data_IF_535752365242
#
_entry.id   IF_535752365242
#
_cell.length_a   1.000
_cell.length_b   1.000
_cell.length_c   1.000
_cell.angle_alpha   90.00
_cell.angle_beta   90.00
_cell.angle_gamma   90.00
#
_symmetry.space_group_name_H-M   'P 1'
#
loop_
_entity.id
_entity.type
_entity.pdbx_description
1 polymer ?
#
# COMPACT_ATOMS: atom_id res chain seq x y z
N UNK A 1 -6.56 29.44 11.87
CA UNK A 1 -6.36 28.87 12.92
C UNK A 1 -5.50 29.07 13.78
N UNK A 2 -5.48 28.52 15.25
CA UNK A 2 -4.25 28.84 15.88
C UNK A 2 -2.81 28.08 15.72
N UNK A 3 -1.83 28.63 15.80
CA UNK A 3 -0.38 27.82 15.24
C UNK A 3 0.19 27.30 16.43
N UNK A 4 0.57 25.94 16.49
CA UNK A 4 1.06 24.97 17.05
C UNK A 4 2.51 25.84 17.55
N UNK A 5 2.74 26.37 18.79
CA UNK A 5 3.98 26.48 18.90
C UNK A 5 5.15 25.21 19.58
N UNK A 6 6.29 25.01 18.96
CA UNK A 6 6.57 24.13 19.14
C UNK A 6 7.87 23.93 20.30
N UNK A 7 7.69 22.71 21.05
CA UNK A 7 8.53 22.30 22.68
C UNK A 7 9.79 21.90 22.43
N UNK A 8 9.67 21.23 21.05
CA UNK A 8 10.90 20.63 20.69
C UNK A 8 12.12 21.49 20.29
N UNK A 9 12.98 20.77 21.56
CA UNK A 9 14.53 21.32 21.08
C UNK A 9 15.37 20.93 20.31
N UNK A 10 15.79 21.21 19.15
CA UNK A 10 16.48 20.91 17.83
C UNK A 10 17.71 20.20 18.34
N UNK A 11 18.75 21.33 19.04
CA UNK A 11 19.95 20.56 19.85
C UNK A 11 20.04 20.36 20.87
N UNK A 12 18.83 19.59 21.21
CA UNK A 12 19.00 18.61 23.05
C UNK A 12 20.20 17.41 22.30
N UNK A 13 20.16 16.86 23.28
CA UNK A 13 21.01 15.30 23.42
C UNK A 13 19.74 14.16 23.11
N UNK A 14 18.42 14.53 23.75
CA UNK A 14 17.41 13.46 23.70
C UNK A 14 16.77 13.82 21.92
N UNK A 15 17.22 14.98 21.23
CA UNK A 15 16.45 15.21 19.69
C UNK A 15 17.49 14.34 18.96
N UNK A 16 18.64 14.30 19.40
CA UNK A 16 19.72 13.37 18.55
C UNK A 16 20.01 12.20 18.53
N UNK A 17 19.49 12.52 19.83
CA UNK A 17 19.10 10.34 20.34
C UNK A 17 17.88 9.71 19.53
N UNK A 18 16.82 10.54 19.52
CA UNK A 18 15.96 10.35 18.73
C UNK A 18 16.06 10.41 17.08
N UNK A 19 16.80 11.40 16.73
CA UNK A 19 16.84 11.05 15.18
C UNK A 19 17.71 9.90 14.88
N UNK A 20 19.32 9.55 15.51
CA UNK A 20 19.80 8.40 14.92
C UNK A 20 18.98 7.49 14.96
N UNK A 21 18.20 7.12 15.91
CA UNK A 21 17.27 5.65 16.31
C UNK A 21 16.16 5.82 14.74
N UNK A 22 15.71 6.72 14.79
CA UNK A 22 14.67 7.05 13.50
C UNK A 22 15.49 6.56 12.19
N UNK A 23 16.87 7.23 11.95
CA UNK A 23 17.60 7.01 10.55
C UNK A 23 17.64 5.97 10.73
N UNK A 24 18.32 5.20 11.97
CA UNK A 24 19.07 3.94 11.54
C UNK A 24 17.69 2.88 11.45
N UNK A 25 16.18 3.20 11.98
CA UNK A 25 15.30 2.35 11.51
C UNK A 25 14.82 3.09 9.81
N UNK A 26 15.04 3.95 9.42
CA UNK A 26 15.09 4.44 7.81
C UNK A 26 16.42 3.20 6.92
N UNK A 27 17.06 3.78 7.54
CA UNK A 27 18.56 2.55 6.95
C UNK A 27 18.55 1.27 7.07
N UNK A 28 17.66 0.66 7.79
CA UNK A 28 17.10 -0.66 7.84
C UNK A 28 16.40 -0.98 6.65
N UNK A 29 15.23 -0.48 6.54
CA UNK A 29 14.53 -0.94 5.37
C UNK A 29 14.76 -0.48 4.05
N UNK A 30 15.57 0.62 3.83
CA UNK A 30 16.05 1.01 2.54
C UNK A 30 17.11 0.14 2.59
N UNK A 31 17.72 -0.73 3.00
CA UNK A 31 18.91 -1.61 2.66
C UNK A 31 18.15 -2.79 2.18
N UNK A 32 16.60 -3.42 2.88
CA UNK A 32 16.20 -4.28 2.33
C UNK A 32 15.67 -3.76 0.74
N UNK A 33 15.13 -2.26 0.22
CA UNK A 33 14.64 -2.09 -0.75
C UNK A 33 15.90 -2.32 -1.60
N UNK A 34 16.98 -1.75 -1.62
CA UNK A 34 18.22 -1.73 -2.12
C UNK A 34 18.42 -2.97 -2.66
N UNK A 35 18.91 -4.29 -1.77
CA UNK A 35 19.14 -5.53 -1.68
C UNK A 35 18.21 -6.27 -2.86
N UNK A 36 16.60 -5.77 -3.01
CA UNK A 36 16.07 -5.82 -4.10
C UNK A 36 16.14 -5.44 -5.28
N UNK A 37 16.67 -4.19 -5.25
CA UNK A 37 17.44 -3.66 -6.98
C UNK A 37 18.59 -3.71 -7.09
N UNK A 38 19.39 -4.24 -6.50
CA UNK A 38 20.58 -4.48 -6.78
C UNK A 38 20.57 -6.21 -7.20
N UNK A 39 19.57 -7.26 -6.71
CA UNK A 39 19.15 -8.50 -7.19
C UNK A 39 18.67 -8.63 -8.80
N UNK A 40 17.90 -7.55 -8.98
CA UNK A 40 17.20 -7.72 -10.37
C UNK A 40 18.38 -6.57 -11.09
N UNK A 41 19.26 -5.83 -10.96
CA UNK A 41 20.21 -5.26 -11.35
C UNK A 41 21.21 -6.67 -11.64
N UNK A 42 21.39 -7.54 -11.20
CA UNK A 42 22.40 -8.24 -11.58
C UNK A 42 21.96 -9.73 -12.66
N UNK A 43 20.72 -9.55 -12.74
CA UNK A 43 20.42 -10.11 -13.78
C UNK A 43 20.01 -9.30 -15.42
N UNK A 44 20.80 -8.03 -15.27
CA UNK A 44 20.98 -7.00 -16.75
C UNK A 44 21.46 -8.07 -17.55
N UNK A 45 22.86 -8.47 -17.99
CA UNK A 45 23.42 -8.84 -18.88
C UNK A 45 22.53 -10.45 -19.55
N UNK A 46 21.29 -10.84 -18.52
CA UNK A 46 20.60 -11.74 -19.31
C UNK A 46 19.22 -11.11 -20.23
N UNK A 47 18.38 -9.91 -19.68
CA UNK A 47 17.90 -9.05 -20.21
C UNK A 47 18.25 -8.60 -21.23
N UNK A 48 19.68 -7.73 -21.45
CA UNK A 48 20.65 -7.02 -23.01
C UNK A 48 20.83 -8.21 -23.70
N UNK A 49 20.89 -9.21 -23.18
CA UNK A 49 21.07 -10.41 -24.30
C UNK A 49 19.74 -10.77 -25.14
N UNK A 50 18.93 -10.28 -24.74
CA UNK A 50 17.13 -10.45 -24.89
C UNK A 50 16.59 -9.77 -25.68
N UNK A 51 17.58 -8.49 -25.81
CA UNK A 51 17.36 -6.70 -26.17
C UNK A 51 15.86 -6.48 -25.30
N UNK A 52 15.55 -6.75 -24.17
CA UNK A 52 14.72 -6.73 -22.69
C UNK A 52 15.39 -5.28 -21.92
N UNK A 53 14.29 -4.90 -21.87
CA UNK A 53 15.04 -3.62 -20.57
C UNK A 53 14.53 -4.32 -18.89
N UNK A 54 14.81 -4.09 -18.28
CA UNK A 54 14.76 -4.47 -16.94
C UNK A 54 13.24 -4.01 -16.48
N UNK A 55 12.29 -4.82 -15.21
CA UNK A 55 11.54 -3.66 -14.91
C UNK A 55 10.72 -2.84 -14.79
N UNK A 56 12.28 -2.60 -13.21
CA UNK A 56 12.31 -1.21 -12.88
C UNK A 56 12.45 0.00 -14.04
N UNK A 57 13.24 -0.39 -15.42
CA UNK A 57 13.43 0.55 -16.61
C UNK A 57 11.98 0.91 -17.07
N UNK A 58 11.79 -0.28 -17.00
CA UNK A 58 10.06 -0.16 -18.02
C UNK A 58 9.15 1.15 -17.49
N UNK A 59 9.20 0.48 -15.62
CA UNK A 59 8.10 1.69 -15.27
C UNK A 59 9.12 3.37 -15.52
N UNK A 60 10.14 3.31 -14.93
CA UNK A 60 10.47 4.67 -15.23
C UNK A 60 10.55 5.30 -16.49
N UNK A 61 10.87 4.82 -18.19
CA UNK A 61 10.09 4.85 -19.40
C UNK A 61 8.61 4.96 -19.28
N UNK A 62 8.09 4.32 -18.86
CA UNK A 62 6.61 4.67 -18.95
C UNK A 62 6.23 5.71 -18.38
N UNK A 63 6.57 5.73 -17.23
CA UNK A 63 6.09 7.38 -16.44
C UNK A 63 6.37 8.81 -16.85
N UNK A 64 6.25 10.27 -16.66
CA UNK A 64 6.08 11.51 -17.45
C UNK A 64 7.47 11.52 -16.58
N UNK A 65 8.48 12.52 -17.63
CA UNK A 65 9.81 12.94 -16.70
C UNK A 65 9.33 13.82 -15.32
N UNK A 66 9.82 13.73 -14.30
CA UNK A 66 9.57 14.45 -13.67
C UNK A 66 8.79 14.40 -12.60
N UNK A 67 7.35 13.85 -12.60
CA UNK A 67 6.24 13.64 -11.77
C UNK A 67 6.70 12.54 -10.63
N UNK A 68 5.78 12.91 -9.94
CA UNK A 68 5.86 12.60 -8.84
C UNK A 68 5.73 10.51 -8.53
N UNK A 69 6.00 9.56 -8.42
CA UNK A 69 5.71 8.30 -8.14
C UNK A 69 5.33 7.82 -6.63
N UNK A 70 4.62 7.20 -6.43
CA UNK A 70 4.33 6.88 -5.12
C UNK A 70 4.31 5.27 -5.01
N UNK A 71 5.65 4.47 -4.85
CA UNK A 71 5.83 3.08 -4.88
C UNK A 71 5.20 2.67 -3.34
N UNK A 72 4.74 1.01 -3.63
CA UNK A 72 3.33 0.73 -2.72
C UNK A 72 4.00 -0.91 -2.49
N UNK A 73 3.98 -1.14 -1.36
CA UNK A 73 4.21 -2.40 -1.07
C UNK A 73 5.68 -2.89 -1.36
N UNK A 74 6.41 -1.99 -1.39
CA UNK A 74 7.97 -3.03 -1.83
C UNK A 74 8.53 -3.55 -1.27
N UNK A 75 8.20 -3.99 0.03
CA UNK A 75 8.25 -4.60 0.86
C UNK A 75 7.40 -6.11 1.39
N UNK A 76 6.43 -6.42 0.55
CA UNK A 76 5.55 -7.44 0.27
C UNK A 76 6.32 -8.52 -0.12
N UNK A 77 5.96 -9.79 1.52
CA UNK A 77 6.39 -11.07 1.57
C UNK A 77 8.18 -10.48 1.73
N UNK A 78 8.44 -10.05 2.43
CA UNK A 78 9.97 -9.76 2.94
C UNK A 78 10.31 -11.16 4.01
N UNK A 79 10.99 -11.95 3.82
CA UNK A 79 10.84 -12.80 4.94
C UNK A 79 9.94 -14.27 4.46
N UNK A 80 9.01 -14.00 3.65
CA UNK A 80 8.23 -14.68 4.01
C UNK A 80 8.51 -16.38 2.62
N UNK A 81 7.64 -17.31 2.85
CA UNK A 81 7.53 -18.07 1.82
C UNK A 81 9.32 -18.72 1.58
N UNK A 82 9.88 -18.07 0.00
CA UNK A 82 10.92 -18.33 -0.37
C UNK A 82 12.46 -17.47 -0.09
N UNK A 83 11.62 -16.08 0.31
CA UNK A 83 12.72 -15.20 0.11
C UNK A 83 13.10 -15.46 1.67
N UNK A 84 14.49 -15.66 1.72
CA UNK A 84 15.39 -16.66 2.76
C UNK A 84 16.23 -14.88 3.60
N UNK A 85 16.66 -14.07 2.73
CA UNK A 85 17.43 -13.04 2.96
C UNK A 85 17.22 -11.33 2.47
N UNK A 86 15.94 -11.49 2.25
CA UNK A 86 14.93 -9.87 1.80
C UNK A 86 15.54 -9.53 0.24
N UNK A 87 16.25 -10.59 -0.49
CA UNK A 87 16.44 -10.47 -2.07
C UNK A 87 15.01 -10.63 -2.99
N UNK A 88 13.62 -11.09 -2.29
CA UNK A 88 12.97 -11.20 -3.24
C UNK A 88 11.48 -10.66 -2.85
N UNK A 89 11.87 -9.84 -1.74
CA UNK A 89 10.32 -8.64 -1.36
C UNK A 89 10.30 -8.39 -2.33
N UNK A 90 8.58 -7.47 -2.23
CA UNK A 90 7.53 -6.82 -3.19
C UNK A 90 6.69 -7.60 -3.91
N UNK A 91 6.11 -9.33 -3.64
CA UNK A 91 5.47 -10.28 -3.91
C UNK A 91 5.66 -10.09 -5.64
N UNK A 92 6.90 -10.20 -6.10
CA UNK A 92 6.94 -10.69 -8.03
C UNK A 92 6.41 -9.28 -8.75
N UNK A 93 6.48 -8.12 -7.80
CA UNK A 93 5.71 -6.93 -9.13
C UNK A 93 6.35 -5.43 -8.40
N UNK A 94 6.87 -4.47 -9.34
CA UNK A 94 6.94 -3.61 -9.09
C UNK A 94 5.49 -2.68 -9.01
N UNK A 95 4.84 -1.95 -8.12
CA UNK A 95 3.70 -0.67 -8.27
C UNK A 95 3.67 0.14 -7.73
N UNK A 96 2.69 1.31 -7.73
CA UNK A 96 2.56 2.76 -7.30
C UNK A 96 1.93 3.23 -8.38
N UNK A 97 1.48 4.96 -7.51
CA UNK A 97 0.75 5.25 -8.42
C UNK A 97 1.92 6.78 -9.03
N UNK A 98 1.49 6.83 -10.52
CA UNK A 98 2.40 8.08 -10.94
C UNK A 98 1.57 8.77 -11.89
N UNK A 99 2.27 9.24 -13.15
CA UNK A 99 1.32 9.91 -13.99
C UNK A 99 2.21 9.50 -15.02
N UNK A 100 1.01 9.00 -16.27
CA UNK A 100 1.28 8.51 -17.31
C UNK A 100 1.08 10.01 -18.51
N UNK A 101 1.14 9.94 -19.42
CA UNK A 101 0.90 11.24 -20.63
C UNK A 101 -0.08 12.44 -19.96
N UNK A 102 -0.02 12.97 -18.46
CA UNK A 102 -0.70 13.48 -17.58
C UNK A 102 -1.57 12.85 -16.90
N UNK A 103 -2.31 11.64 -16.89
CA UNK A 103 -3.27 11.02 -16.46
C UNK A 103 -2.19 9.87 -15.15
N UNK A 104 -2.93 10.44 -14.07
CA UNK A 104 -2.93 9.64 -12.89
C UNK A 104 -3.60 7.91 -12.97
N UNK A 105 -1.98 7.31 -13.05
CA UNK A 105 -2.56 5.53 -13.41
C UNK A 105 -2.11 4.66 -11.85
N UNK A 106 -2.46 3.72 -11.88
CA UNK A 106 -2.20 2.61 -11.22
C UNK A 106 -1.09 2.16 -12.05
N UNK A 107 0.36 1.90 -11.68
CA UNK A 107 1.35 1.26 -12.78
C UNK A 107 1.64 -0.28 -11.97
N UNK A 108 1.81 -1.29 -12.54
CA UNK A 108 2.52 -2.43 -12.19
C UNK A 108 3.00 -3.35 -13.27
N UNK A 109 4.51 -3.57 -13.16
CA UNK A 109 5.22 -4.05 -13.28
C UNK A 109 5.54 -6.04 -12.67
N UNK A 110 5.70 -6.64 -13.61
CA UNK A 110 6.06 -7.88 -13.04
C UNK A 110 7.33 -7.97 -13.10
N UNK A 111 7.84 -8.09 -11.92
CA UNK A 111 9.61 -8.42 -11.51
C UNK A 111 9.95 -9.31 -12.05
N UNK A 112 9.95 -9.83 -13.40
CA UNK A 112 10.77 -11.11 -14.71
C UNK A 112 12.01 -11.20 -13.81
N UNK A 113 12.80 -9.78 -13.30
CA UNK A 113 14.09 -9.77 -13.17
C UNK A 113 14.62 -10.58 -11.98
N UNK A 114 13.56 -11.26 -11.15
CA UNK A 114 14.03 -12.10 -9.83
C UNK A 114 12.52 -12.89 -9.86
N UNK A 115 13.19 -14.47 -9.96
CA UNK A 115 12.35 -15.61 -9.75
C UNK A 115 11.12 -15.49 -11.46
N UNK A 116 11.57 -14.59 -12.43
CA UNK A 116 10.90 -14.90 -13.50
C UNK A 116 9.40 -13.74 -13.58
N UNK A 117 9.24 -13.00 -12.07
CA UNK A 117 8.05 -12.45 -12.14
C UNK A 117 7.53 -13.77 -11.33
N UNK A 118 7.46 -14.43 -10.28
CA UNK A 118 6.55 -15.61 -10.49
C UNK A 118 5.82 -15.09 -9.16
N UNK A 119 4.34 -15.54 -8.81
CA UNK A 119 3.74 -14.85 -7.40
C UNK A 119 3.84 -15.59 -6.74
N UNK A 120 3.87 -14.90 -5.83
CA UNK A 120 3.93 -15.83 -4.19
C UNK A 120 2.26 -15.22 -3.36
N UNK A 121 2.27 -15.82 -2.50
CA UNK A 121 0.54 -15.79 -1.84
C UNK A 121 0.50 -13.75 -1.53
N UNK A 122 2.06 -13.62 -0.63
CA UNK A 122 2.24 -11.99 -0.86
C UNK A 122 1.69 -11.47 -2.12
N UNK A 123 1.93 -11.63 -3.28
CA UNK A 123 2.14 -11.41 -4.49
C UNK A 123 0.37 -11.29 -4.73
N UNK A 124 0.05 -12.49 -4.33
CA UNK A 124 -1.71 -12.29 -4.60
C UNK A 124 -2.34 -11.16 -3.57
N UNK A 125 -1.81 -11.04 -2.41
CA UNK A 125 -2.46 -9.83 -1.61
C UNK A 125 -1.99 -8.73 -1.80
N UNK A 126 -0.76 -8.36 -2.78
CA UNK A 126 -0.51 -7.27 -3.02
C UNK A 126 -1.30 -7.04 -4.54
N UNK A 127 -1.54 -7.84 -5.42
CA UNK A 127 -2.34 -7.39 -6.40
C UNK A 127 -3.28 -7.11 -6.17
N UNK A 128 -4.26 -8.15 -5.12
CA UNK A 128 -5.89 -7.48 -4.77
C UNK A 128 -5.73 -6.40 -4.26
N UNK A 129 -4.78 -5.82 -3.44
CA UNK A 129 -4.83 -4.42 -2.63
C UNK A 129 -4.57 -3.61 -3.59
N UNK A 130 -4.10 -3.44 -4.63
CA UNK A 130 -4.02 -2.86 -6.15
C UNK A 130 -5.13 -2.59 -6.94
N UNK A 131 -6.13 -3.21 -6.84
CA UNK A 131 -7.18 -3.51 -7.67
C UNK A 131 -7.96 -2.72 -6.55
N UNK A 132 -7.92 -2.91 -4.89
CA UNK A 132 -8.73 -2.32 -4.67
C UNK A 132 -8.50 -0.62 -4.43
N UNK A 133 -7.22 -0.32 -4.46
CA UNK A 133 -6.39 1.34 -4.64
C UNK A 133 -6.99 1.66 -6.23
N UNK A 134 -7.12 0.83 -7.06
CA UNK A 134 -7.41 1.87 -8.00
C UNK A 134 -9.07 1.78 -8.34
N UNK A 135 -9.55 0.68 -8.29
CA UNK A 135 -11.07 1.11 -7.96
C UNK A 135 -11.62 2.13 -6.92
N UNK A 136 -11.58 2.08 -5.95
CA UNK A 136 -11.57 3.21 -4.66
C UNK A 136 -10.86 4.38 -5.10
N UNK A 137 -9.90 4.59 -5.88
CA UNK A 137 -9.60 6.18 -6.35
C UNK A 137 -10.07 6.21 -7.83
N UNK A 138 -10.22 5.44 -8.51
CA UNK A 138 -10.46 5.54 -9.83
C UNK A 138 -9.25 5.88 -10.72
N UNK A 139 -8.45 5.50 -10.86
CA UNK A 139 -6.85 5.25 -11.51
C UNK A 139 -6.95 4.22 -12.60
N UNK A 140 -7.20 4.45 -13.42
CA UNK A 140 -6.55 3.21 -15.32
C UNK A 140 -5.37 2.88 -14.34
N UNK A 141 -5.53 1.71 -15.05
CA UNK A 141 -4.30 0.70 -14.54
C UNK A 141 -3.78 0.66 -15.70
N UNK A 142 -1.96 0.71 -15.87
CA UNK A 142 -1.44 0.32 -16.51
C UNK A 142 -0.24 -0.70 -16.12
N UNK A 143 -0.50 -2.07 -16.78
CA UNK A 143 0.36 -3.19 -16.86
C UNK A 143 1.55 -3.37 -17.54
N UNK A 144 2.71 -3.68 -17.07
CA UNK A 144 3.83 -4.15 -17.66
C UNK A 144 3.77 -5.62 -17.46
N UNK A 145 3.53 -6.47 -18.12
CA UNK A 145 3.42 -8.07 -18.02
C UNK A 145 4.34 -9.10 -18.29
N UNK A 146 5.47 -9.65 -17.47
CA UNK A 146 6.04 -10.36 -18.12
C UNK A 146 6.62 -11.70 -16.69
N UNK A 147 5.54 -12.68 -16.36
CA UNK A 147 5.39 -13.71 -15.34
C UNK A 147 5.15 -14.74 -15.86
N UNK A 148 6.62 -15.70 -14.79
CA UNK A 148 6.26 -16.77 -15.28
C UNK A 148 5.18 -18.12 -14.23
N UNK A 149 3.81 -17.36 -13.92
CA UNK A 149 3.25 -17.88 -13.34
C UNK A 149 3.40 -18.00 -11.81
N UNK A 150 1.92 -18.56 -11.18
CA UNK A 150 2.17 -18.31 -9.56
C UNK A 150 2.93 -19.51 -9.48
N UNK A 151 3.53 -19.42 -8.13
CA UNK A 151 4.56 -20.12 -7.52
C UNK A 151 4.13 -21.52 -7.21
N UNK A 152 4.36 -22.93 -7.94
CA UNK A 152 3.58 -23.74 -7.43
C UNK A 152 4.09 -24.62 -6.56
N UNK A 153 4.86 -24.21 -5.78
CA UNK A 153 4.96 -24.56 -3.92
C UNK A 153 3.81 -24.13 -3.43
N UNK A 154 2.99 -23.19 -3.38
CA UNK A 154 1.97 -22.41 -3.23
C UNK A 154 1.04 -22.40 -3.83
N UNK A 155 0.90 -23.23 -4.91
CA UNK A 155 -0.34 -23.30 -5.49
C UNK A 155 -1.82 -23.46 -5.34
N UNK A 156 -2.09 -24.16 -3.77
CA UNK A 156 -3.27 -24.38 -3.01
C UNK A 156 -3.45 -23.18 -1.91
N UNK A 157 -2.91 -22.26 -1.98
CA UNK A 157 -3.02 -20.92 -1.17
C UNK A 157 -2.79 -19.88 -1.93
N UNK A 158 -2.81 -20.06 -3.41
CA UNK A 158 -2.78 -18.84 -4.27
C UNK A 158 -4.26 -19.26 -5.57
N UNK A 159 -4.55 -20.51 -6.08
CA UNK A 159 -5.15 -20.80 -7.41
C UNK A 159 -6.47 -20.28 -6.66
N UNK A 160 -7.31 -20.81 -5.64
CA UNK A 160 -8.60 -20.34 -5.81
C UNK A 160 -8.86 -19.21 -5.64
N UNK A 161 -8.25 -18.33 -5.22
CA UNK A 161 -8.16 -17.14 -4.19
C UNK A 161 -7.68 -15.87 -5.13
N UNK A 162 -6.65 -16.59 -6.21
CA UNK A 162 -6.91 -15.96 -7.45
C UNK A 162 -7.06 -15.34 -8.24
N UNK A 163 -8.52 -16.49 -8.65
CA UNK A 163 -9.37 -16.03 -9.54
C UNK A 163 -10.38 -14.19 -9.38
N UNK A 164 -10.29 -13.98 -7.74
CA UNK A 164 -10.37 -12.59 -8.00
C UNK A 164 -9.68 -11.57 -8.34
N UNK A 165 -8.63 -11.42 -8.53
CA UNK A 165 -7.70 -10.92 -9.47
C UNK A 165 -8.47 -10.51 -11.22
N UNK A 166 -9.21 -11.60 -11.46
CA UNK A 166 -9.63 -11.46 -12.51
C UNK A 166 -11.09 -11.11 -13.06
N UNK A 167 -11.78 -11.72 -11.76
CA UNK A 167 -13.03 -11.24 -11.57
C UNK A 167 -12.98 -9.61 -11.12
N UNK A 168 -11.97 -8.91 -10.57
CA UNK A 168 -11.74 -7.91 -10.15
C UNK A 168 -11.10 -6.99 -11.27
N UNK A 169 -10.17 -7.57 -12.29
CA UNK A 169 -10.17 -6.89 -13.60
C UNK A 169 -11.68 -6.80 -14.46
N UNK A 170 -12.83 -7.69 -14.49
CA UNK A 170 -13.32 -7.43 -15.46
C UNK A 170 -14.44 -7.09 -14.93
N UNK A 171 -14.72 -6.39 -13.41
CA UNK A 171 -15.55 -5.92 -12.72
C UNK A 171 -15.09 -3.89 -12.94
N UNK A 172 -13.90 -3.63 -12.67
CA UNK A 172 -12.96 -2.63 -13.29
C UNK A 172 -13.24 -1.78 -14.52
N UNK A 173 -12.86 -2.59 -15.95
CA UNK A 173 -13.83 -2.78 -17.26
C UNK A 173 -15.37 -2.05 -16.81
N UNK A 174 -15.68 -2.92 -16.43
CA UNK A 174 -17.47 -2.35 -16.41
C UNK A 174 -17.81 -1.06 -15.32
N UNK A 175 -16.98 -0.84 -14.63
CA UNK A 175 -17.02 0.40 -13.92
C UNK A 175 -15.98 1.59 -14.85
N UNK A 176 -15.76 1.39 -15.48
CA UNK A 176 -15.11 2.66 -16.73
C UNK A 176 -14.01 2.82 -16.11
N UNK A 177 -13.12 2.11 -15.83
CA UNK A 177 -11.71 2.20 -15.24
C UNK A 177 -10.97 1.45 -16.11
N UNK A 178 -10.15 2.08 -16.84
CA UNK A 178 -9.34 1.93 -18.17
C UNK A 178 -8.21 0.58 -17.85
N UNK A 179 -8.35 -0.73 -18.38
CA UNK A 179 -6.92 -1.24 -18.34
C UNK A 179 -6.17 -1.23 -19.66
N UNK A 180 -4.76 -0.78 -19.49
CA UNK A 180 -3.57 -1.49 -20.38
C UNK A 180 -2.82 -2.18 -20.53
N UNK A 181 -2.74 -3.12 -20.92
CA UNK A 181 -1.57 -4.02 -20.63
C UNK A 181 -0.24 -3.93 -21.71
N UNK A 182 0.83 -3.92 -21.84
CA UNK A 182 1.73 -4.49 -22.08
C UNK A 182 2.24 -6.06 -22.22
N UNK A 183 2.72 -6.78 -22.65
CA UNK A 183 2.99 -8.09 -22.38
C UNK A 183 4.22 -8.07 -22.99
N UNK A 184 5.15 -8.09 -22.41
CA UNK A 184 6.62 -8.16 -22.40
C UNK A 184 7.29 -9.66 -23.01
N UNK A 185 6.69 -10.66 -22.72
CA UNK A 185 7.27 -11.88 -22.45
C UNK A 185 6.44 -12.47 -21.67
N UNK A 186 6.50 -13.98 -21.27
CA UNK A 186 5.48 -15.17 -20.83
C UNK A 186 4.00 -14.65 -19.89
N UNK A 187 3.04 -14.55 -20.07
CA UNK A 187 2.09 -14.65 -19.53
C UNK A 187 1.34 -16.02 -20.01
N UNK A 188 1.25 -17.23 -19.00
CA UNK A 188 1.04 -18.66 -19.39
C UNK A 188 -0.18 -18.82 -18.13
N UNK A 189 -0.87 -20.33 -18.73
CA UNK A 189 -2.17 -20.77 -17.88
C UNK A 189 -3.13 -19.74 -17.37
N UNK A 190 -3.26 -19.78 -16.06
CA UNK A 190 -4.16 -18.63 -15.46
C UNK A 190 -3.64 -17.33 -15.82
N UNK A 191 -2.36 -16.67 -15.74
CA UNK A 191 -1.42 -15.49 -15.86
C UNK A 191 -2.23 -14.90 -17.61
N UNK A 192 -2.32 -16.20 -18.74
CA UNK A 192 -3.12 -15.95 -19.95
C UNK A 192 -4.45 -14.45 -19.70
N UNK A 193 -5.30 -14.79 -18.79
CA UNK A 193 -6.23 -14.13 -18.45
C UNK A 193 -6.27 -12.78 -18.15
N UNK A 194 -4.69 -12.25 -17.35
CA UNK A 194 -4.92 -10.80 -17.26
C UNK A 194 -4.64 -10.07 -17.94
N UNK A 195 -4.11 -10.32 -19.14
CA UNK A 195 -3.57 -9.58 -20.30
C UNK A 195 -5.54 -9.96 -21.26
N UNK A 196 -5.29 -10.99 -21.34
CA UNK A 196 -7.38 -10.79 -21.83
C UNK A 196 -8.21 -10.64 -21.26
N UNK A 197 -8.06 -9.82 -20.20
CA UNK A 197 -9.33 -9.36 -19.09
C UNK A 197 -9.21 -7.71 -19.26
N UNK A 198 -7.75 -7.28 -19.63
CA UNK A 198 -7.67 -5.76 -20.01
C UNK A 198 -8.62 -4.98 -21.44
N UNK A 199 -8.31 -4.17 -21.30
CA UNK A 199 -9.26 -3.62 -22.26
C UNK A 199 -8.39 -2.91 -23.77
N UNK A 200 -7.21 -2.71 -23.13
CA UNK A 200 -5.93 -2.83 -24.82
C UNK A 200 -5.24 -3.69 -24.00
N UNK A 201 -4.43 -4.32 -25.06
CA UNK A 201 -3.59 -5.62 -24.79
C UNK A 201 -2.23 -5.39 -26.38
N UNK A 202 -0.97 -4.64 -25.39
CA UNK A 202 -0.48 -4.82 -26.33
C UNK A 202 0.57 -5.82 -26.54
N UNK A 203 0.96 -6.59 -27.47
CA UNK A 203 2.26 -7.75 -27.60
C UNK A 203 3.77 -7.58 -27.84
N UNK A 204 4.66 -7.97 -27.54
CA UNK A 204 5.95 -7.14 -27.96
C UNK A 204 5.98 -8.51 -29.52
N UNK A 205 6.48 -8.08 -30.39
CA UNK A 205 6.69 -9.37 -31.38
C UNK A 205 7.88 -10.10 -31.25
N UNK A 206 7.89 -11.19 -31.42
CA UNK A 206 8.91 -12.29 -31.31
C UNK A 206 9.54 -12.57 -29.90
N UNK A 207 8.82 -11.88 -28.83
CA UNK A 207 8.86 -12.26 -27.32
C UNK A 207 7.83 -12.38 -26.28
N UNK A 208 6.51 -11.85 -26.70
CA UNK A 208 5.24 -12.02 -25.60
C UNK A 208 4.41 -13.34 -26.34
N UNK A 209 4.15 -14.10 -25.19
CA UNK A 209 3.46 -15.51 -24.93
C UNK A 209 2.42 -15.74 -24.62
N UNK A 210 1.31 -15.89 -24.71
CA UNK A 210 0.00 -15.76 -24.56
C UNK A 210 -0.17 -17.25 -24.51
N UNK A 211 -0.45 -18.37 -23.59
CA UNK A 211 -1.40 -19.24 -23.92
C UNK A 211 -2.05 -20.26 -22.41
N UNK A 212 -3.16 -20.77 -22.64
CA UNK A 212 -3.34 -21.88 -21.58
C UNK A 212 -2.79 -22.64 -21.07
N UNK A 213 -1.81 -23.35 -22.51
CA UNK A 213 -0.97 -24.69 -22.28
C UNK A 213 0.05 -24.50 -23.11
N UNK A 214 1.35 -23.96 -22.69
CA UNK A 214 2.54 -24.66 -23.41
C UNK A 214 2.92 -25.14 -23.63
N UNK A 215 3.94 -25.34 -24.98
CA UNK A 215 4.23 -26.80 -25.80
C UNK A 215 4.46 -27.70 -25.29
N UNK A 216 4.85 -27.92 -23.84
CA UNK A 216 5.16 -29.27 -22.96
C UNK A 216 3.92 -29.59 -22.80
N UNK A 217 3.29 -28.96 -21.99
CA UNK A 217 1.65 -29.29 -22.16
C UNK A 217 0.86 -30.08 -23.35
N UNK A 218 0.50 -29.03 -23.67
CA UNK A 218 0.18 -29.05 -24.91
C UNK A 218 0.46 -30.68 -25.89
N UNK A 219 1.80 -30.94 -26.09
CA UNK A 219 2.58 -32.24 -26.43
C UNK A 219 1.68 -33.28 -25.51
N UNK A 220 1.78 -33.18 -24.21
CA UNK A 220 1.31 -34.21 -22.90
C UNK A 220 0.06 -34.39 -23.18
N UNK A 221 -0.63 -33.45 -23.40
CA UNK A 221 -2.19 -33.60 -22.98
C UNK A 221 -2.80 -34.27 -24.87
N UNK A 222 -2.28 -33.82 -25.79
CA UNK A 222 -2.45 -33.90 -27.01
C UNK A 222 -1.74 -34.82 -28.32
N UNK A 223 -0.48 -34.61 -28.24
CA UNK A 223 0.33 -35.18 -28.71
C UNK A 223 0.67 -33.79 -29.34
N UNK A 224 0.16 -33.04 -30.25
CA UNK A 224 0.22 -32.15 -30.74
C UNK A 224 1.54 -31.25 -30.41
N UNK A 225 2.45 -31.44 -31.63
CA UNK A 225 4.18 -30.49 -31.53
C UNK A 225 3.65 -29.03 -32.15
N UNK A 226 3.67 -27.70 -31.52
CA UNK A 226 3.27 -26.32 -31.96
C UNK A 226 5.27 -26.11 -31.20
N UNK A 227 6.08 -24.68 -31.72
CA UNK A 227 6.29 -23.96 -31.12
C UNK A 227 5.65 -22.71 -29.75
N UNK A 228 6.54 -21.93 -29.75
CA UNK A 228 5.47 -21.14 -28.57
C UNK A 228 5.27 -19.87 -29.48
N UNK A 229 6.01 -19.58 -30.68
CA UNK A 229 5.34 -18.95 -31.44
C UNK A 229 4.23 -19.00 -32.26
N UNK A 230 4.07 -20.19 -32.75
CA UNK A 230 2.92 -20.43 -33.56
C UNK A 230 1.69 -20.58 -32.45
N UNK A 231 2.12 -21.24 -31.43
CA UNK A 231 1.19 -21.18 -30.15
C UNK A 231 0.46 -20.42 -29.39
N UNK A 232 1.37 -19.28 -29.20
CA UNK A 232 1.36 -17.52 -28.45
C UNK A 232 1.59 -16.88 -28.73
N UNK A 233 2.66 -16.46 -30.05
CA UNK A 233 3.26 -15.33 -29.80
C UNK A 233 2.21 -14.34 -30.45
N UNK A 234 2.83 -12.84 -30.48
CA UNK A 234 2.18 -11.67 -30.83
C UNK A 234 1.77 -11.44 -32.30
N UNK A 235 2.28 -12.37 -33.32
CA UNK A 235 1.23 -12.20 -34.13
C UNK A 235 0.29 -13.07 -34.26
N UNK A 236 0.44 -14.49 -33.85
CA UNK A 236 -0.61 -15.04 -33.95
C UNK A 236 -2.03 -14.27 -33.34
N UNK A 237 -1.66 -13.52 -32.04
CA UNK A 237 -2.90 -13.27 -30.92
C UNK A 237 -2.94 -12.06 -31.93
N UNK A 238 -2.78 -10.73 -32.31
CA UNK A 238 -3.13 -10.03 -33.11
C UNK A 238 -3.43 -10.02 -34.48
N UNK A 239 -3.20 -11.24 -35.72
CA UNK A 239 -3.64 -11.31 -36.35
C UNK A 239 -4.74 -12.38 -37.02
N UNK A 240 -4.36 -13.47 -35.76
CA UNK A 240 -5.48 -14.23 -36.18
C UNK A 240 -6.00 -14.71 -35.19
N UNK A 241 -6.27 -14.79 -33.76
CA UNK A 241 -7.05 -14.85 -32.66
C UNK A 241 -8.25 -13.75 -31.82
N UNK A 242 -7.05 -12.32 -32.23
CA UNK A 242 -7.90 -10.77 -32.27
C UNK A 242 -7.94 -10.55 -30.79
N UNK A 243 -6.90 -11.36 -29.74
CA UNK A 243 -6.89 -11.14 -28.93
C UNK A 243 -5.76 -10.09 -28.29
N UNK A 244 -5.30 -9.63 -29.06
CA UNK A 244 -4.43 -8.43 -28.95
C UNK A 244 -4.49 -7.13 -29.76
N UNK A 245 -4.41 -5.87 -29.36
CA UNK A 245 -5.07 -4.99 -30.43
C UNK A 245 -3.51 -4.44 -31.16
N UNK A 246 -2.55 -4.74 -30.77
CA UNK A 246 -1.43 -4.05 -30.92
C UNK A 246 -0.19 -4.68 -30.79
N UNK A 247 0.79 -4.52 -32.06
CA UNK A 247 1.93 -5.62 -31.90
C UNK A 247 3.13 -3.99 -31.47
N UNK A 248 4.03 -4.33 -31.07
CA UNK A 248 4.72 -3.75 -30.53
C UNK A 248 6.42 -4.44 -31.06
N UNK A 249 7.61 -3.30 -31.65
CA UNK A 249 8.60 -3.91 -31.81
C UNK A 249 9.45 -4.46 -30.88
N UNK A 250 9.54 -3.64 -29.74
CA UNK A 250 10.10 -3.65 -28.43
C UNK A 250 9.76 -3.64 -27.35
N UNK A 251 10.13 -3.52 -25.91
CA UNK A 251 9.84 -3.28 -24.96
C UNK A 251 9.60 -1.75 -24.47
N UNK A 252 10.90 -0.81 -25.39
CA UNK A 252 10.20 0.66 -25.42
C UNK A 252 9.26 1.02 -26.53
N UNK A 253 9.16 -0.02 -27.28
CA UNK A 253 7.78 0.99 -28.71
C UNK A 253 6.35 -0.06 -27.89
N UNK A 254 6.67 -0.88 -27.28
CA UNK A 254 5.39 -1.36 -26.37
C UNK A 254 4.93 -0.31 -24.91
N UNK A 255 6.01 0.50 -24.21
CA UNK A 255 5.68 1.55 -23.50
C UNK A 255 5.14 2.57 -24.34
N UNK A 256 5.64 3.17 -25.40
CA UNK A 256 5.61 4.27 -26.56
C UNK A 256 3.49 3.84 -26.96
N UNK A 257 3.56 2.64 -26.68
CA UNK A 257 2.18 3.12 -27.28
C UNK A 257 1.43 2.95 -26.39
N UNK A 258 1.35 1.86 -25.18
CA UNK A 258 0.88 2.32 -23.62
C UNK A 258 0.66 3.64 -23.64
N UNK A 259 1.58 4.46 -23.38
CA UNK A 259 1.66 5.84 -23.18
C UNK A 259 0.82 7.05 -24.29
N UNK A 260 0.60 6.50 -25.57
CA UNK A 260 -0.17 6.44 -26.38
C UNK A 260 -1.57 6.40 -26.20
N UNK A 261 -2.12 5.32 -26.00
CA UNK A 261 -3.73 4.28 -25.50
C UNK A 261 -3.44 6.21 -24.09
N UNK A 262 -2.99 6.03 -23.01
CA UNK A 262 -3.14 7.08 -22.14
C UNK A 262 -3.11 7.87 -22.39
N UNK A 263 -2.77 8.85 -23.38
CA UNK A 263 -3.11 9.89 -23.71
C UNK A 263 -4.61 10.20 -25.06
N UNK A 264 -4.70 9.15 -25.67
CA UNK A 264 -5.98 9.07 -25.82
C UNK A 264 -7.72 9.26 -25.66
N UNK A 265 -7.26 8.62 -24.33
CA UNK A 265 -8.72 8.42 -23.04
C UNK A 265 -8.75 9.48 -22.97
N UNK A 266 -9.69 10.32 -23.20
CA UNK A 266 -10.53 11.60 -22.16
C UNK A 266 -10.40 11.41 -21.12
N UNK A 267 -9.23 11.02 -20.14
CA UNK A 267 -9.70 11.06 -19.01
C UNK A 267 -9.87 12.00 -17.82
N UNK A 268 -8.98 13.65 -18.13
CA UNK A 268 -8.68 14.75 -16.97
C UNK A 268 -9.82 15.08 -17.72
N UNK A 269 -10.46 14.81 -19.07
CA UNK A 269 -11.37 16.25 -19.67
C UNK A 269 -12.58 15.75 -18.82
N UNK A 270 -13.39 14.63 -18.16
CA UNK A 270 -14.16 14.46 -17.39
C UNK A 270 -14.20 15.31 -16.21
N UNK A 271 -12.60 15.93 -15.95
CA UNK A 271 -12.64 16.32 -13.96
C UNK A 271 -13.48 17.86 -14.34
N UNK A 272 -14.09 18.44 -13.65
CA UNK A 272 -14.82 19.71 -13.16
C UNK A 272 -12.86 20.51 -13.26
N UNK A 273 -13.73 21.82 -13.93
CA UNK A 273 -12.31 22.83 -13.22
C UNK A 273 -11.92 22.72 -11.89
N UNK A 274 -10.88 23.32 -11.24
CA UNK A 274 -10.66 23.80 -9.87
C UNK A 274 -9.21 24.25 -10.00
N UNK A 275 -10.01 25.26 -9.71
CA UNK A 275 -9.20 26.33 -9.02
C UNK A 275 -7.58 25.77 -8.45
N UNK A 276 -6.51 26.08 -8.82
CA UNK A 276 -5.42 26.08 -7.75
C UNK A 276 -5.59 26.18 -6.61
N UNK A 277 -5.08 25.53 -5.34
CA UNK A 277 -5.07 26.22 -4.13
C UNK A 277 -3.86 26.71 -3.23
N UNK A 278 -3.81 27.84 -3.10
CA UNK A 278 -2.80 28.58 -2.54
C UNK A 278 -2.73 28.10 -1.06
N UNK A 279 -1.30 27.74 -0.57
CA UNK A 279 -1.39 27.33 0.70
C UNK A 279 -0.24 28.04 0.88
N UNK A 280 0.58 27.40 2.49
CA UNK A 280 1.99 28.01 3.48
C UNK A 280 2.08 26.23 3.36
N UNK A 281 3.67 25.73 3.20
CA UNK A 281 4.60 25.44 4.18
C UNK A 281 4.40 25.56 5.68
N UNK A 282 4.54 24.22 6.41
CA UNK A 282 4.68 24.22 8.17
C UNK A 282 5.77 25.27 8.33
N UNK A 283 5.55 25.81 9.42
CA UNK A 283 6.61 26.89 9.75
C UNK A 283 7.96 26.49 10.22
N UNK A 284 8.03 24.58 10.53
CA UNK A 284 9.03 24.00 10.95
C UNK A 284 9.52 22.79 10.32
N UNK A 285 10.93 22.71 10.18
CA UNK A 285 11.02 21.95 9.25
C UNK A 285 10.42 20.40 9.61
N UNK A 286 10.34 19.99 8.47
CA UNK A 286 9.69 18.23 8.22
C UNK A 286 10.55 16.93 8.34
N UNK A 287 12.36 17.66 8.58
CA UNK A 287 13.33 16.26 8.49
C UNK A 287 13.50 16.71 10.00
N UNK A 288 12.69 17.99 11.10
CA UNK A 288 12.71 17.59 12.61
C UNK A 288 11.56 16.40 12.76
N UNK A 289 10.87 15.92 12.09
CA UNK A 289 10.40 14.41 12.24
C UNK A 289 11.10 13.25 13.13
N UNK A 290 12.15 13.61 12.56
CA UNK A 290 13.00 11.93 12.80
C UNK A 290 13.41 12.48 14.38
N UNK A 291 13.37 13.19 14.58
CA UNK A 291 13.59 13.72 16.27
C UNK A 291 12.28 13.89 17.12
N UNK A 292 10.92 13.86 16.56
CA UNK A 292 10.14 14.13 17.53
C UNK A 292 9.85 12.38 18.14
N UNK A 293 9.72 11.89 17.61
CA UNK A 293 9.49 10.52 18.03
C UNK A 293 10.34 10.12 19.14
N UNK A 294 10.03 9.79 20.28
CA UNK A 294 11.08 9.06 21.27
C UNK A 294 11.83 7.40 20.93
N UNK A 295 13.34 7.66 21.02
CA UNK A 295 13.63 6.10 20.87
C UNK A 295 12.92 5.02 21.24
N UNK A 296 12.98 5.73 23.35
CA UNK A 296 12.55 4.52 24.08
C UNK A 296 10.79 4.26 23.69
N UNK A 297 10.47 3.91 22.83
CA UNK A 297 8.85 3.27 23.04
C UNK A 297 7.55 3.49 24.04
N UNK A 298 8.33 3.55 25.22
CA UNK A 298 7.01 3.78 26.12
C UNK A 298 7.47 5.47 26.53
N UNK A 299 8.29 6.45 25.94
CA UNK A 299 8.31 7.40 26.79
C UNK A 299 7.22 8.09 25.68
N UNK A 300 6.10 9.09 26.68
CA UNK A 300 5.19 9.78 25.54
C UNK A 300 5.56 11.33 25.22
N UNK A 301 4.80 11.44 24.20
CA UNK A 301 5.46 12.96 23.10
C UNK A 301 4.15 13.31 23.11
N UNK A 302 4.09 14.67 22.81
CA UNK A 302 3.12 15.34 22.22
C UNK A 302 2.78 15.29 20.83
N UNK A 303 1.68 14.41 20.51
CA UNK A 303 1.37 14.20 18.54
C UNK A 303 1.53 15.27 18.33
N UNK A 304 1.19 16.65 18.87
CA UNK A 304 1.01 17.78 18.18
C UNK A 304 2.42 18.08 17.62
N UNK A 305 3.48 18.23 18.53
CA UNK A 305 4.61 18.40 17.62
C UNK A 305 5.10 17.80 15.99
N UNK A 306 4.34 16.17 15.61
CA UNK A 306 4.30 15.60 14.69
C UNK A 306 2.89 16.69 13.13
N UNK A 307 2.09 16.86 13.84
CA UNK A 307 1.16 17.95 13.12
C UNK A 307 1.68 19.50 13.11
N UNK A 308 2.20 20.02 13.68
CA UNK A 308 3.26 20.97 13.53
C UNK A 308 3.83 21.01 12.39
N UNK A 309 4.56 19.67 12.19
CA UNK A 309 5.18 19.54 11.06
C UNK A 309 4.54 18.90 9.31
N UNK A 310 3.50 18.75 9.39
CA UNK A 310 2.94 18.18 8.49
C UNK A 310 1.87 19.58 8.16
N UNK A 311 0.87 20.40 8.50
CA UNK A 311 -0.23 21.25 8.43
C UNK A 311 0.15 22.21 8.03
N UNK A 312 0.04 22.80 6.85
CA UNK A 312 -0.10 24.20 6.46
C UNK A 312 0.13 25.61 7.46
N UNK A 313 1.01 26.00 7.33
CA UNK A 313 1.86 27.35 8.42
C UNK A 313 1.93 26.95 9.90
N UNK A 314 1.68 25.42 9.94
CA UNK A 314 1.35 24.70 11.48
C UNK A 314 0.55 25.23 12.37
N UNK A 315 -0.83 25.50 11.60
CA UNK A 315 -2.09 25.86 12.19
C UNK A 315 -2.90 24.50 12.40
N UNK A 316 -3.38 24.18 13.55
CA UNK A 316 -4.01 23.31 14.27
C UNK A 316 -5.74 23.69 15.07
N UNK A 317 -6.91 23.48 14.68
CA UNK A 317 -7.64 24.19 15.38
C UNK A 317 -8.05 22.50 16.23
N UNK A 318 -7.70 22.58 17.74
CA UNK A 318 -8.11 21.76 18.87
C UNK A 318 -9.36 21.86 19.22
N UNK A 319 -9.87 20.30 18.97
CA UNK A 319 -11.16 19.91 18.72
C UNK A 319 -11.25 19.39 20.64
N UNK A 320 -12.38 19.84 21.05
CA UNK A 320 -12.56 19.06 22.91
C UNK A 320 -11.01 18.63 23.63
N UNK A 321 -10.01 19.36 23.96
CA UNK A 321 -9.04 19.00 24.20
C UNK A 321 -9.24 19.19 25.69
N UNK A 322 -10.29 19.90 26.23
CA UNK A 322 -10.48 20.14 27.68
C UNK A 322 -11.12 18.80 28.09
N UNK A 323 -11.85 18.06 27.34
CA UNK A 323 -12.54 17.01 27.46
C UNK A 323 -11.82 15.74 27.63
N UNK A 324 -10.87 15.27 26.81
CA UNK A 324 -9.95 14.38 26.98
C UNK A 324 -8.70 15.23 25.81
N UNK A 325 -7.64 15.04 26.37
CA UNK A 325 -6.24 15.00 26.01
C UNK A 325 -5.63 14.07 25.41
N UNK A 326 -6.29 12.78 25.70
CA UNK A 326 -5.30 11.32 25.51
C UNK A 326 -5.66 11.29 23.91
N UNK A 327 -7.23 11.21 23.70
CA UNK A 327 -7.28 11.34 21.56
C UNK A 327 -6.89 12.94 21.60
N UNK A 328 -6.56 12.66 20.60
CA UNK A 328 -6.33 14.55 20.16
C UNK A 328 -6.93 14.53 19.03
N UNK A 329 -7.77 15.02 18.47
CA UNK A 329 -8.92 15.74 17.41
C UNK A 329 -8.78 16.82 16.96
N UNK A 330 -8.26 17.50 15.89
CA UNK A 330 -8.68 19.12 15.59
C UNK A 330 -8.33 19.03 14.06
N UNK A 331 -8.74 20.07 13.41
CA UNK A 331 -8.31 20.32 11.84
C UNK A 331 -7.54 21.16 11.48
N UNK A 332 -6.71 20.49 10.30
CA UNK A 332 -5.57 21.56 9.58
C UNK A 332 -5.97 21.28 8.01
N UNK A 333 -5.12 22.41 7.60
CA UNK A 333 -4.71 21.88 6.39
C UNK A 333 -3.65 21.08 5.76
N UNK A 334 -3.59 20.74 4.74
CA UNK A 334 -2.38 20.17 4.06
C UNK A 334 -2.16 20.40 2.55
N UNK A 335 -1.35 21.35 2.28
CA UNK A 335 -1.41 21.69 0.59
C UNK A 335 -2.81 22.40 0.14
N UNK A 336 -3.16 23.10 1.03
CA UNK A 336 -4.61 24.03 1.01
C UNK A 336 -5.93 22.86 1.86
N UNK A 337 -5.74 21.50 1.49
CA UNK A 337 -6.79 20.56 1.76
C UNK A 337 -7.05 20.46 2.99
N UNK A 338 -8.45 20.91 3.65
CA UNK A 338 -9.02 20.70 4.46
C UNK A 338 -8.67 19.18 5.30
N UNK A 339 -8.53 19.12 6.32
CA UNK A 339 -8.91 17.34 7.23
C UNK A 339 -8.69 17.50 8.59
N UNK A 340 -9.22 16.01 8.70
CA UNK A 340 -10.23 16.03 9.95
C UNK A 340 -8.37 15.05 10.81
N UNK A 341 -7.32 15.24 11.76
CA UNK A 341 -6.70 14.64 12.46
C UNK A 341 -7.57 14.02 13.51
N UNK A 342 -7.23 12.66 13.58
CA UNK A 342 -6.80 12.14 14.96
C UNK A 342 -6.10 11.38 15.31
N UNK A 343 -5.66 11.33 16.42
CA UNK A 343 -3.68 10.70 17.12
C UNK A 343 -4.22 10.55 18.77
N UNK A 344 -3.44 9.48 18.93
CA UNK A 344 -3.22 9.54 20.57
C UNK A 344 -2.15 10.12 21.12
N UNK A 345 -2.16 10.46 22.26
CA UNK A 345 -1.10 10.59 23.12
C UNK A 345 -0.90 9.93 24.84
N UNK A 346 -2.16 8.74 24.45
CA UNK A 346 -1.95 7.90 25.46
C UNK A 346 -3.28 6.74 25.14
N UNK A 347 -3.63 5.90 25.88
CA UNK A 347 -4.95 5.47 25.70
C UNK A 347 -6.34 5.39 25.46
N UNK A 348 -7.10 5.27 25.13
CA UNK A 348 -8.39 5.33 24.51
C UNK A 348 -9.39 5.62 25.69
N UNK A 349 -9.51 6.65 25.85
CA UNK A 349 -10.84 6.51 26.95
C UNK A 349 -12.28 6.72 26.82
N UNK A 350 -12.99 5.88 27.72
CA UNK A 350 -14.35 6.24 26.99
C UNK A 350 -15.18 7.96 26.22
N UNK A 351 -14.77 8.71 27.14
CA UNK A 351 -14.47 10.08 26.65
C UNK A 351 -13.86 10.24 25.59
N UNK A 352 -12.60 9.62 25.31
CA UNK A 352 -11.57 10.33 23.91
C UNK A 352 -12.58 8.70 22.57
N UNK A 353 -13.14 8.37 22.91
CA UNK A 353 -13.63 7.68 21.77
C UNK A 353 -14.94 8.07 21.74
N UNK A 354 -15.64 8.47 22.47
CA UNK A 354 -17.11 9.69 22.41
C UNK A 354 -16.53 10.90 21.59
N UNK A 355 -15.37 11.24 22.02
CA UNK A 355 -15.03 12.68 21.30
C UNK A 355 -14.70 12.25 19.52
N UNK A 356 -13.78 11.53 19.58
CA UNK A 356 -13.67 10.57 17.76
C UNK A 356 -14.68 10.55 17.18
N UNK A 357 -15.66 9.32 17.99
CA UNK A 357 -16.85 9.05 16.80
C UNK A 357 -17.35 10.59 16.75
N UNK A 358 -17.83 11.71 17.61
CA UNK A 358 -18.76 13.02 17.32
C UNK A 358 -17.90 13.49 16.04
N UNK A 359 -15.77 13.45 16.51
CA UNK A 359 -15.44 14.42 15.88
C UNK A 359 -15.55 13.88 13.53
N UNK A 360 -15.52 12.50 13.89
CA UNK A 360 -15.24 12.05 12.41
C UNK A 360 -16.78 11.85 11.78
N UNK A 361 -17.93 11.88 12.69
CA UNK A 361 -19.57 12.47 12.23
C UNK A 361 -18.97 13.76 11.55
N UNK A 362 -18.73 14.93 12.63
CA UNK A 362 -18.64 16.10 12.00
C UNK A 362 -18.08 16.38 10.43
N UNK A 363 -16.71 15.61 10.46
CA UNK A 363 -15.79 15.22 9.46
C UNK A 363 -16.60 14.83 7.85
N UNK A 364 -17.53 13.70 8.22
CA UNK A 364 -17.69 13.36 7.63
C UNK A 364 -19.46 14.10 6.81
N UNK A 365 -19.77 15.10 7.47
CA UNK A 365 -21.02 15.31 7.54
C UNK A 365 -20.32 16.89 6.30
N UNK A 366 -19.23 17.64 6.80
CA UNK A 366 -18.54 18.28 6.27
C UNK A 366 -17.26 18.19 5.03
N UNK A 367 -17.47 16.88 4.50
CA UNK A 367 -16.62 16.42 3.41
C UNK A 367 -15.61 16.29 3.70
N UNK A 368 -14.80 16.31 4.93
CA UNK A 368 -13.27 16.41 4.90
C UNK A 368 -13.12 15.24 5.20
N UNK A 369 -12.33 14.77 4.56
CA UNK A 369 -10.73 13.43 4.39
C UNK A 369 -10.21 13.54 6.22
N UNK A 370 -10.48 12.35 6.65
CA UNK A 370 -9.50 12.11 7.51
C UNK A 370 -8.31 11.54 7.84
N UNK A 371 -7.50 11.55 8.71
CA UNK A 371 -6.36 11.22 9.07
C UNK A 371 -5.64 10.57 9.98
N UNK A 372 -5.87 9.26 10.23
CA UNK A 372 -5.51 8.83 11.42
C UNK A 372 -3.94 8.76 11.84
N UNK A 373 -3.28 9.72 12.46
CA UNK A 373 -2.04 9.16 13.09
C UNK A 373 -1.97 8.18 14.24
N UNK A 374 -1.59 6.73 14.05
CA UNK A 374 -1.45 6.72 15.39
C UNK A 374 -0.35 5.80 15.91
N UNK A 375 -1.04 6.18 17.48
CA UNK A 375 0.17 5.83 18.23
C UNK A 375 -0.54 5.44 20.05
N UNK A 376 -1.38 4.43 19.36
CA UNK A 376 -2.52 4.00 20.33
C UNK A 376 -1.52 2.69 21.20
N UNK A 377 -2.30 2.29 22.63
CA UNK A 377 -1.31 1.19 23.02
C UNK A 377 -2.97 0.63 23.08
N UNK A 378 -4.27 0.97 22.78
CA UNK A 378 -5.76 0.48 23.02
C UNK A 378 -5.90 1.19 23.90
N UNK A 379 -7.53 0.87 24.58
CA UNK A 379 -7.87 1.13 25.56
C UNK A 379 -7.73 1.02 26.78
N UNK A 380 -8.37 2.64 27.52
CA UNK A 380 -8.08 1.99 29.22
C UNK A 380 -8.83 1.37 29.54
N UNK A 381 -7.82 0.54 30.74
CA UNK A 381 -8.45 -1.21 31.23
C UNK A 381 -8.68 -0.28 32.95
N UNK A 382 -10.13 -1.23 33.29
CA UNK A 382 -10.41 -1.23 34.91
C UNK A 382 -11.60 -1.38 35.15
N UNK A 383 -12.39 -0.94 36.55
CA UNK A 383 -13.43 -1.80 36.59
C UNK A 383 -14.05 -0.39 36.42
N UNK A 384 -13.69 0.68 36.77
CA UNK A 384 -14.19 2.08 36.30
C UNK A 384 -14.05 2.83 35.13
N UNK A 385 -13.14 2.33 33.65
CA UNK A 385 -13.17 2.41 32.23
C UNK A 385 -14.86 1.63 32.22
N UNK A 386 -14.72 -0.06 32.51
CA UNK A 386 -16.12 -0.19 32.08
C UNK A 386 -17.13 0.11 32.62
N UNK A 387 -17.46 0.57 33.75
CA UNK A 387 -18.85 1.29 34.40
C UNK A 387 -19.02 2.02 33.83
N UNK A 388 -18.09 3.03 33.09
CA UNK A 388 -17.80 4.17 31.99
C UNK A 388 -18.16 4.00 30.44
N UNK A 389 -18.78 2.67 30.35
CA UNK A 389 -19.29 2.23 29.38
C UNK A 389 -17.65 2.61 28.44
N UNK A 390 -16.85 1.66 28.60
CA UNK A 390 -15.72 1.81 27.46
C UNK A 390 -15.74 1.14 25.96
N UNK A 391 -16.54 -0.23 26.14
CA UNK A 391 -17.11 -0.66 24.99
C UNK A 391 -18.41 -0.25 24.40
N UNK A 392 -18.94 0.49 24.69
CA UNK A 392 -20.15 1.24 24.35
C UNK A 392 -19.70 2.39 23.11
N UNK A 393 -18.81 3.18 24.39
CA UNK A 393 -18.29 4.12 23.55
C UNK A 393 -16.93 3.85 22.31
N UNK A 394 -16.12 3.26 22.46
CA UNK A 394 -15.34 2.48 21.90
C UNK A 394 -16.15 1.79 20.40
N UNK A 395 -16.95 1.15 20.41
CA UNK A 395 -17.65 0.55 19.23
C UNK A 395 -18.29 1.35 18.68
N UNK A 396 -19.12 2.94 19.22
CA UNK A 396 -19.56 3.89 18.27
C UNK A 396 -18.43 4.66 17.77
N UNK A 397 -17.08 4.68 18.39
CA UNK A 397 -15.39 5.10 17.52
C UNK A 397 -16.11 4.22 16.41
N UNK A 398 -15.86 2.94 16.34
CA UNK A 398 -15.66 2.18 15.28
C UNK A 398 -16.97 1.95 14.30
N UNK A 399 -18.28 2.47 14.73
CA UNK A 399 -19.12 2.65 13.81
C UNK A 399 -18.76 3.35 13.02
N UNK A 400 -18.48 4.76 13.68
CA UNK A 400 -18.06 6.29 12.98
C UNK A 400 -16.80 5.67 12.04
N UNK A 401 -15.95 5.09 11.95
CA UNK A 401 -15.02 4.90 11.07
C UNK A 401 -15.39 3.87 9.62
N UNK A 402 -16.03 3.04 10.42
CA UNK A 402 -16.35 1.57 9.68
C UNK A 402 -17.58 2.66 8.00
N UNK A 403 -18.42 3.34 8.78
CA UNK A 403 -19.67 3.62 8.18
C UNK A 403 -19.20 5.41 7.44
N UNK A 404 -18.20 6.07 7.81
CA UNK A 404 -17.58 7.52 7.56
C UNK A 404 -17.43 7.28 5.66
N UNK A 405 -17.91 7.71 4.84
CA UNK A 405 -17.66 7.98 3.48
C UNK A 405 -16.76 8.54 2.89
N UNK A 406 -16.01 10.08 3.67
CA UNK A 406 -15.06 10.09 3.61
C UNK A 406 -14.02 10.02 2.95
N UNK A 407 -12.54 10.08 2.65
CA UNK A 407 -10.99 9.48 2.37
C UNK A 407 -10.67 9.52 3.56
N UNK A 408 -10.26 8.10 3.95
CA UNK A 408 -9.66 7.78 5.46
C UNK A 408 -8.04 7.31 4.60
N UNK A 409 -7.38 8.21 5.40
CA UNK A 409 -5.73 7.63 5.17
C UNK A 409 -5.27 7.42 6.75
N UNK A 410 -4.59 6.26 7.16
CA UNK A 410 -3.54 6.20 8.06
C UNK A 410 -2.00 6.16 8.13
N UNK A 411 -1.57 6.94 9.41
CA UNK A 411 -0.20 6.58 9.30
C UNK A 411 0.18 5.94 10.24
N UNK A 412 1.21 5.19 10.17
CA UNK A 412 1.63 4.71 11.94
C UNK A 412 2.66 5.02 12.24
N UNK A 413 2.87 6.27 13.29
CA UNK A 413 3.80 6.57 13.79
C UNK A 413 4.30 6.16 14.91
N UNK A 414 4.09 5.57 15.39
CA UNK A 414 4.33 4.43 16.70
C UNK A 414 3.77 2.91 17.13
N UNK A 415 3.25 3.25 18.40
CA UNK A 415 2.33 1.82 18.71
C UNK A 415 0.89 1.81 18.01
N UNK A 416 0.27 0.41 17.68
CA UNK A 416 -1.14 0.50 16.74
C UNK A 416 -1.19 -0.98 17.58
N UNK A 417 -1.46 -1.30 18.64
CA UNK A 417 -1.89 -2.29 19.60
C UNK A 417 -3.46 -2.55 19.95
N UNK A 418 -3.75 -3.77 19.21
CA UNK A 418 -5.62 -4.49 20.15
C UNK A 418 -6.32 -3.73 19.37
N UNK A 419 -7.07 -3.23 20.37
CA UNK A 419 -8.65 -2.80 19.57
C UNK A 419 -8.24 -1.74 19.56
N UNK A 420 -7.16 -0.70 19.56
CA UNK A 420 -7.12 0.65 19.30
C UNK A 420 -6.51 0.41 18.05
N UNK A 421 -5.66 -0.01 17.30
CA UNK A 421 -5.62 -0.61 15.83
C UNK A 421 -7.13 -0.37 14.99
N UNK A 422 -8.08 -1.18 15.88
CA UNK A 422 -9.82 -1.14 14.90
C UNK A 422 -10.33 0.11 14.97
N UNK A 423 -10.26 1.04 16.12
CA UNK A 423 -11.00 1.79 16.34
C UNK A 423 -9.99 3.48 15.51
N UNK A 424 -8.84 3.47 15.37
CA UNK A 424 -7.86 3.93 14.67
C UNK A 424 -7.72 3.60 12.98
N UNK A 425 -8.55 3.60 12.34
CA UNK A 425 -8.89 2.76 10.97
C UNK A 425 -7.78 2.05 10.45
N UNK A 426 -6.92 1.02 11.89
CA UNK A 426 -6.30 0.13 11.09
C UNK A 426 -6.74 -0.88 9.54
N UNK A 427 -5.58 -1.70 9.38
CA UNK A 427 -6.10 -2.23 7.70
C UNK A 427 -7.36 -3.00 7.51
N UNK A 428 -8.29 -3.62 8.44
CA UNK A 428 -9.17 -4.11 8.61
C UNK A 428 -10.56 -3.21 8.37
N UNK A 429 -10.81 -1.99 8.63
CA UNK A 429 -11.33 -1.05 8.36
C UNK A 429 -11.01 0.15 6.95
N UNK A 430 -10.58 -0.30 6.67
CA UNK A 430 -10.43 -0.12 4.87
C UNK A 430 -10.03 1.40 4.39
N UNK A 431 -8.82 2.19 5.31
CA UNK A 431 -8.31 3.28 4.76
C UNK A 431 -8.26 3.08 3.33
N UNK A 432 -8.39 4.13 2.97
CA UNK A 432 -7.80 4.20 1.36
C UNK A 432 -6.10 4.19 1.16
N UNK A 433 -5.06 4.60 1.92
CA UNK A 433 -3.91 4.44 2.43
C UNK A 433 -3.73 4.07 3.51
N UNK A 434 -2.63 3.39 3.39
CA UNK A 434 -2.26 3.44 5.42
C UNK A 434 -0.50 3.06 5.06
N UNK A 435 0.14 3.63 5.56
CA UNK A 435 1.58 4.52 5.82
C UNK A 435 2.06 3.30 7.03
N UNK A 436 3.56 3.09 7.17
CA UNK A 436 3.74 2.76 8.31
C UNK A 436 5.28 3.64 8.52
N UNK A 437 5.63 4.26 9.42
CA UNK A 437 7.12 4.61 9.77
C UNK A 437 7.99 3.78 10.74
N UNK A 438 9.47 3.37 10.37
CA UNK A 438 9.83 2.42 10.59
C UNK A 438 10.05 2.18 11.85
N UNK A 439 9.92 2.81 12.55
CA UNK A 439 9.66 2.75 14.14
C UNK A 439 8.22 2.09 15.25
N UNK A 440 6.98 1.72 13.85
CA UNK A 440 5.97 1.84 14.07
C UNK A 440 6.07 0.10 14.61
N UNK A 441 4.81 -0.09 15.48
CA UNK A 441 4.55 -1.44 15.87
C UNK A 441 3.33 -1.87 15.96
N UNK A 442 3.01 -2.98 15.09
CA UNK A 442 1.63 -3.34 14.88
C UNK A 442 1.55 -4.64 15.71
N UNK A 443 0.71 -5.22 16.75
CA UNK A 443 0.13 -6.72 17.58
C UNK A 443 -0.80 -6.22 18.09
N UNK A 444 -1.41 -7.35 18.56
CA UNK A 444 -2.66 -7.84 19.32
C UNK A 444 -2.52 -7.06 20.58
N UNK A 445 -1.42 -6.85 20.87
CA UNK A 445 -1.12 -6.46 22.40
C UNK A 445 0.73 -6.14 22.38
N UNK A 446 1.11 -5.35 23.44
CA UNK A 446 2.26 -5.56 23.42
C UNK A 446 3.18 -7.13 24.25
N UNK A 447 4.33 -7.22 23.80
CA UNK A 447 4.93 -8.86 24.17
C UNK A 447 4.85 -8.83 25.81
N UNK A 448 4.58 -8.07 26.83
CA UNK A 448 5.29 -8.26 28.43
C UNK A 448 4.04 -8.94 28.49
N UNK A 449 2.90 -8.07 28.12
CA UNK A 449 1.49 -8.42 28.42
C UNK A 449 0.84 -9.60 27.93
N UNK A 450 1.62 -9.93 26.76
CA UNK A 450 0.55 -11.33 26.53
C UNK A 450 1.54 -12.41 27.27
N UNK A 451 2.90 -12.44 27.53
CA UNK A 451 3.28 -13.63 28.42
C UNK A 451 3.03 -13.33 29.56
N UNK A 452 2.47 -11.96 30.20
CA UNK A 452 1.84 -11.97 31.54
C UNK A 452 0.98 -12.84 31.61
N UNK A 453 -0.58 -12.85 30.85
CA UNK A 453 -1.97 -13.21 30.58
C UNK A 453 -1.52 -14.78 30.15
N UNK A 454 -0.45 -15.08 29.34
CA UNK A 454 -0.46 -16.45 29.02
C UNK A 454 -0.05 -17.47 30.70
N UNK A 455 1.27 -16.31 31.32
CA UNK A 455 1.63 -17.55 32.34
C UNK A 455 0.25 -17.39 33.73
N UNK A 456 -0.16 -16.49 33.24
CA UNK A 456 -1.73 -16.42 34.42
C UNK A 456 -2.42 -17.13 34.30
N UNK A 457 -2.53 -17.46 33.14
CA UNK A 457 -3.89 -18.67 32.77
C UNK A 457 -3.56 -19.70 33.03
N UNK A 458 -1.94 -20.14 32.06
CA UNK A 458 -1.62 -21.67 32.09
C UNK A 458 -1.37 -21.99 34.07
N UNK A 459 -0.72 -21.04 34.71
CA UNK A 459 -0.57 -21.43 36.58
C UNK A 459 -2.51 -21.52 36.79
N UNK A 460 -3.12 -21.09 36.38
CA UNK A 460 -4.43 -21.04 37.17
C UNK A 460 -5.25 -22.79 36.43
N UNK A 461 -4.64 -23.01 35.25
CA UNK A 461 -5.14 -24.42 34.61
C UNK A 461 -4.14 -25.67 35.42
N UNK A 462 -2.77 -25.42 35.51
CA UNK A 462 -2.49 -26.34 36.35
C UNK A 462 -2.65 -26.15 37.85
N UNK A 463 -2.79 -25.37 39.03
CA UNK A 463 -3.52 -25.32 40.06
C UNK A 463 -5.15 -26.38 40.34
N UNK A 464 -5.94 -25.62 38.66
CA UNK A 464 -7.10 -26.49 38.79
C UNK A 464 -6.83 -27.90 38.08
N UNK A 465 -5.39 -28.63 37.73
CA UNK A 465 -5.37 -29.82 37.65
C UNK A 465 -4.53 -30.70 38.80
N UNK A 466 -4.58 -29.49 39.87
CA UNK A 466 -3.50 -30.15 41.39
C UNK A 466 -1.99 -30.96 40.96
N UNK A 467 -1.66 -29.72 40.06
CA UNK A 467 0.11 -29.39 39.70
C UNK A 467 0.05 -27.97 40.63
N UNK A 468 1.03 -28.18 41.34
CA UNK A 468 1.87 -26.80 42.64
C UNK A 468 2.76 -26.54 41.32
#
# INVERSE_FOLDING_TARGET
MPVIETSLDVHSDEFQQNRDAMLKAVDEFRAVEKKVVDKAESQRPKFEKRGQLLPLERVTRLLDPGSPYLSLMNLAGYMMHDDKDGTEAGGGSIAGIGYVSGVRCLVAASNSAIKGGTISPAGLHKSLRLQAIARENKLPIVSLSESGGANLNYAAEIFVEGARTFANQARLSAQGIPQITVVHGNATAGGAYQPGLSDYCIMVRNRAKMFLAGPPLLKAATGEIATDEELGGAEMHATVAGTAEYIAENDADGIRMARELVANIPWNERLPHREEMLWQSPRYDENELLGVVPADTKKPYDVREVIARIADNSEFLDFKNDWDAATVCGWVKVEGKAVGIISNNGPITARGAAKAAQFIQLCDQSNRPLLFLHNTTGFLVGTDAEQNGIIKHGSKMIQAVANARVPKISILIGGSYGAGNYAMCGRGLDPRFIFAWPNSRVAVMGGQQAGMVLRIVADAKQRSMGIE
#
